data_IF_806655821509
#
_entry.id   IF_806655821509
#
_cell.length_a   1.000
_cell.length_b   1.000
_cell.length_c   1.000
_cell.angle_alpha   90.00
_cell.angle_beta   90.00
_cell.angle_gamma   90.00
#
_symmetry.space_group_name_H-M   'P 1'
#
loop_
_entity.id
_entity.type
_entity.pdbx_description
1 polymer ?
#
# COMPACT_ATOMS: atom_id res chain seq x y z
N UNK A 1 -0.30 -8.72 5.91
CA UNK A 1 1.03 -8.84 5.08
C UNK A 1 0.85 -8.99 3.27
N UNK A 2 1.00 -8.02 2.68
CA UNK A 2 1.04 -7.59 1.39
C UNK A 2 1.33 -8.42 0.72
N UNK A 3 0.99 -8.80 -0.89
CA UNK A 3 1.57 -9.67 -1.76
C UNK A 3 1.63 -8.92 -2.98
N UNK A 4 3.07 -9.25 -3.97
CA UNK A 4 3.26 -8.44 -5.11
C UNK A 4 2.03 -8.51 -6.07
N UNK A 5 1.23 -9.91 -6.49
CA UNK A 5 0.32 -10.21 -7.09
C UNK A 5 -1.05 -9.26 -6.41
N UNK A 6 -1.26 -8.82 -5.76
CA UNK A 6 -2.50 -8.29 -4.83
C UNK A 6 -2.35 -6.83 -4.99
N UNK A 7 -0.98 -6.29 -4.82
CA UNK A 7 -1.09 -5.10 -4.97
C UNK A 7 -0.42 -4.34 -6.67
N UNK A 8 -0.20 -5.62 -7.28
CA UNK A 8 -0.48 -5.50 -8.93
C UNK A 8 -1.83 -5.31 -9.91
N UNK A 9 -2.21 -6.08 -8.54
CA UNK A 9 -4.19 -6.17 -9.17
C UNK A 9 -4.67 -4.69 -9.18
N UNK A 10 -4.18 -4.05 -7.96
CA UNK A 10 -4.81 -2.72 -8.08
C UNK A 10 -4.27 -1.89 -8.06
N UNK A 11 -3.29 -1.93 -9.12
CA UNK A 11 -2.48 -1.01 -9.98
C UNK A 11 -3.44 -1.11 -11.36
N UNK A 12 -3.81 -2.44 -11.56
CA UNK A 12 -4.31 -2.42 -12.55
C UNK A 12 -5.48 -2.30 -13.19
N UNK A 13 -6.41 -2.02 -11.93
CA UNK A 13 -7.72 -1.66 -12.01
C UNK A 13 -8.15 -0.20 -11.45
N UNK A 14 -6.99 -0.14 -11.48
CA UNK A 14 -7.04 1.01 -10.87
C UNK A 14 -7.32 1.92 -10.10
N UNK A 15 -7.93 0.90 -8.54
CA UNK A 15 -7.69 1.38 -7.56
C UNK A 15 -6.39 2.15 -6.80
N UNK A 16 -5.57 2.24 -7.43
CA UNK A 16 -4.02 3.04 -7.10
C UNK A 16 -4.04 3.35 -8.24
N UNK A 17 -4.12 4.97 -8.54
CA UNK A 17 -3.59 5.52 -9.48
C UNK A 17 -2.71 6.99 -9.64
N UNK A 18 -1.99 6.95 -8.28
CA UNK A 18 -1.48 8.05 -7.89
C UNK A 18 0.06 7.48 -8.42
N UNK A 19 0.92 8.63 -7.83
CA UNK A 19 2.74 7.82 -8.25
C UNK A 19 2.88 7.29 -6.43
N UNK A 20 1.90 8.39 -5.25
CA UNK A 20 1.65 7.81 -4.23
C UNK A 20 0.70 6.69 -3.65
N UNK A 21 1.07 6.13 -2.47
CA UNK A 21 0.05 5.22 -1.73
C UNK A 21 -0.32 5.40 -0.29
N UNK A 22 -1.55 5.33 0.62
CA UNK A 22 -1.10 4.88 1.82
C UNK A 22 -0.56 3.23 2.02
N UNK A 23 0.63 3.73 2.74
CA UNK A 23 0.91 2.00 3.22
C UNK A 23 0.91 1.92 4.39
N UNK A 24 0.31 0.88 5.31
CA UNK A 24 0.04 0.20 6.37
C UNK A 24 1.66 -0.86 6.59
N UNK A 25 2.21 -0.56 8.09
CA UNK A 25 3.37 -1.00 8.09
C UNK A 25 3.18 -1.93 9.54
N UNK A 26 3.20 -3.09 9.83
CA UNK A 26 3.49 -3.86 10.92
C UNK A 26 4.84 -4.22 11.10
N UNK A 27 5.93 -4.02 12.01
CA UNK A 27 7.05 -4.47 12.90
C UNK A 27 7.95 -4.39 11.32
N UNK A 28 8.02 -3.10 10.98
CA UNK A 28 8.59 -2.37 9.69
C UNK A 28 8.27 -3.25 7.92
N UNK A 29 7.35 -3.97 8.09
CA UNK A 29 7.05 -4.91 6.79
C UNK A 29 5.68 -4.10 6.44
N UNK A 30 5.77 -4.10 4.52
CA UNK A 30 4.33 -4.18 4.59
C UNK A 30 3.25 -4.69 4.56
N UNK A 31 2.26 -4.17 5.27
CA UNK A 31 0.89 -5.08 6.15
C UNK A 31 0.13 -5.05 4.88
N UNK A 32 -0.67 -3.79 4.81
CA UNK A 32 -1.68 -3.44 3.79
C UNK A 32 -1.30 -2.34 3.14
N UNK A 33 -1.89 -1.46 2.02
CA UNK A 33 -2.59 -0.53 1.40
C UNK A 33 -4.13 0.19 2.05
N UNK A 34 -3.60 1.15 1.96
CA UNK A 34 -5.01 2.24 2.30
C UNK A 34 -5.46 2.80 0.91
N UNK A 35 -6.87 2.95 0.18
CA UNK A 35 -7.61 3.70 -0.50
C UNK A 35 -7.59 5.05 -0.65
N UNK A 36 -8.04 5.86 -1.17
CA UNK A 36 -8.82 7.04 -1.15
C UNK A 36 -10.11 6.88 -0.50
N UNK A 37 -10.52 7.39 0.81
CA UNK A 37 -11.77 7.11 1.49
C UNK A 37 -12.15 6.10 2.40
N UNK A 38 -10.85 5.44 2.41
CA UNK A 38 -11.11 3.94 3.31
C UNK A 38 -10.02 4.64 4.98
N UNK A 39 -10.77 4.37 5.83
CA UNK A 39 -10.67 4.52 7.37
C UNK A 39 -9.44 4.34 7.75
N UNK A 40 -8.10 4.64 7.91
CA UNK A 40 -7.02 4.39 8.23
C UNK A 40 -7.33 4.23 9.96
N UNK A 41 -6.98 2.94 10.69
CA UNK A 41 -7.64 2.74 12.03
C UNK A 41 -6.29 3.06 13.11
N UNK A 42 -6.79 3.82 14.24
CA UNK A 42 -5.87 4.48 15.31
C UNK A 42 -4.72 4.03 15.68
N UNK A 43 -4.93 2.89 15.67
CA UNK A 43 -3.35 2.02 16.08
C UNK A 43 -2.65 1.77 14.52
N UNK A 44 -3.00 1.89 13.71
CA UNK A 44 -2.19 1.77 12.58
C UNK A 44 -1.00 3.13 12.15
N UNK A 45 0.28 2.86 12.12
CA UNK A 45 1.13 3.45 10.90
C UNK A 45 0.77 3.23 9.29
N UNK A 46 -0.19 4.54 9.01
CA UNK A 46 0.12 4.56 7.68
C UNK A 46 1.22 5.80 6.98
N UNK A 47 1.93 5.30 6.17
CA UNK A 47 2.87 6.29 5.48
C UNK A 47 1.95 6.46 3.93
N UNK A 48 2.57 7.94 3.30
CA UNK A 48 2.59 8.11 2.02
C UNK A 48 3.53 7.56 1.38
N UNK A 49 3.68 6.74 0.57
CA UNK A 49 4.96 6.00 -0.23
C UNK A 49 5.01 5.76 -1.22
N UNK A 50 5.75 5.59 -1.96
CA UNK A 50 5.97 5.70 -3.70
C UNK A 50 5.41 4.30 -3.83
N UNK A 51 4.58 4.18 -5.08
CA UNK A 51 4.06 2.82 -5.58
C UNK A 51 5.46 2.06 -6.21
N UNK A 52 6.21 2.86 -6.96
CA UNK A 52 7.17 2.16 -7.27
C UNK A 52 8.31 1.57 -6.18
N UNK A 53 8.33 2.20 -4.98
CA UNK A 53 9.47 1.77 -3.83
C UNK A 53 8.41 0.69 -3.25
N UNK A 54 6.88 0.85 -3.07
CA UNK A 54 6.60 -0.75 -2.30
C UNK A 54 6.35 -2.06 -3.37
N UNK A 55 6.64 -1.22 -4.81
CA UNK A 55 6.65 -2.71 -5.63
C UNK A 55 8.05 -3.32 -5.27
N UNK A 56 9.18 -2.58 -5.41
CA UNK A 56 10.79 -3.00 -5.31
C UNK A 56 10.59 -3.82 -3.70
N UNK A 57 10.08 -3.32 -2.82
CA UNK A 57 9.97 -3.92 -1.81
C UNK A 57 9.44 -5.40 -1.46
N UNK A 58 8.15 -5.32 -2.47
CA UNK A 58 7.57 -6.81 -2.35
C UNK A 58 7.84 -7.58 -3.12
N UNK A 59 8.56 -7.04 -4.05
CA UNK A 59 9.10 -8.58 -4.87
C UNK A 59 10.89 -9.45 -4.46
#
# INVERSE_FOLDING_TARGET
>A
MLYIDEFKEAIEKGYISSDTVMVVRKNGKIFDYVLPGEPVRLWEVATEEKVEEVLMELE
#
